data_IF_375417800810
#
_entry.id   IF_375417800810
#
_cell.length_a   1.000
_cell.length_b   1.000
_cell.length_c   1.000
_cell.angle_alpha   90.00
_cell.angle_beta   90.00
_cell.angle_gamma   90.00
#
_symmetry.space_group_name_H-M   'P 1'
#
loop_
_entity.id
_entity.type
_entity.pdbx_description
1 polymer ?
#
# COMPACT_ATOMS: atom_id res chain seq x y z
N UNK A 1 -36.05 -14.10 0.81
CA UNK A 1 -36.20 -15.56 -0.25
C UNK A 1 -34.96 -16.12 -0.80
N UNK A 2 -35.14 -17.90 -0.49
CA UNK A 2 -34.07 -18.99 -0.93
C UNK A 2 -34.21 -19.49 -1.95
N UNK A 3 -32.82 -20.19 -2.09
CA UNK A 3 -33.31 -20.95 -3.68
C UNK A 3 -33.90 -21.55 -4.05
N UNK A 4 -34.78 -22.16 -2.40
CA UNK A 4 -36.21 -23.08 -2.44
C UNK A 4 -36.91 -22.38 -3.47
N UNK A 5 -37.68 -21.56 -2.75
CA UNK A 5 -38.52 -20.40 -3.14
C UNK A 5 -37.92 -19.85 -4.56
N UNK A 6 -36.99 -19.70 -5.56
CA UNK A 6 -37.12 -19.44 -7.00
C UNK A 6 -37.15 -20.80 -7.19
N UNK A 7 -37.17 -22.12 -7.15
CA UNK A 7 -37.20 -23.24 -7.36
C UNK A 7 -38.73 -23.45 -7.28
N UNK A 8 -39.89 -23.12 -6.44
CA UNK A 8 -40.60 -23.20 -6.56
C UNK A 8 -41.57 -22.74 -7.71
N UNK A 9 -41.15 -21.49 -7.80
CA UNK A 9 -41.90 -20.29 -8.41
C UNK A 9 -41.51 -20.42 -9.78
N UNK A 10 -40.12 -20.62 -10.39
CA UNK A 10 -40.23 -21.58 -11.87
C UNK A 10 -40.36 -22.25 -11.83
N UNK A 11 -40.98 -23.20 -11.39
CA UNK A 11 -41.48 -24.90 -11.29
C UNK A 11 -40.41 -25.72 -11.61
N UNK A 12 -39.08 -25.58 -10.93
CA UNK A 12 -37.55 -26.58 -11.33
C UNK A 12 -37.49 -26.82 -10.17
N UNK A 13 -36.73 -27.73 -10.36
CA UNK A 13 -36.21 -28.35 -9.03
C UNK A 13 -34.76 -27.51 -8.65
N UNK A 14 -34.28 -27.65 -7.46
CA UNK A 14 -33.77 -26.83 -7.17
C UNK A 14 -31.70 -27.05 -7.49
N UNK A 15 -31.70 -27.85 -8.32
CA UNK A 15 -30.26 -28.13 -8.86
C UNK A 15 -30.51 -27.36 -9.94
N UNK A 16 -31.48 -27.43 -10.87
CA UNK A 16 -32.24 -26.87 -11.93
C UNK A 16 -32.06 -25.42 -12.09
N UNK A 17 -32.02 -24.55 -10.64
CA UNK A 17 -31.48 -23.37 -10.32
C UNK A 17 -30.31 -22.75 -10.02
N UNK A 18 -29.49 -23.87 -9.28
CA UNK A 18 -28.30 -24.15 -9.14
C UNK A 18 -27.69 -24.23 -10.81
N UNK A 19 -27.69 -24.88 -11.62
CA UNK A 19 -27.26 -24.75 -12.63
C UNK A 19 -27.64 -23.82 -14.04
N UNK A 20 -28.98 -23.04 -13.58
CA UNK A 20 -29.02 -21.64 -14.35
C UNK A 20 -27.87 -20.77 -13.87
N UNK A 21 -28.27 -20.54 -12.73
CA UNK A 21 -27.41 -19.34 -12.02
C UNK A 21 -25.63 -20.01 -11.91
N UNK A 22 -25.35 -21.05 -12.37
CA UNK A 22 -23.36 -21.17 -12.71
C UNK A 22 -23.54 -21.27 -14.39
N UNK A 23 -24.59 -20.82 -15.57
CA UNK A 23 -24.33 -21.08 -16.76
C UNK A 23 -24.09 -22.39 -17.39
N UNK A 24 -24.54 -23.47 -16.31
CA UNK A 24 -24.13 -24.39 -17.24
C UNK A 24 -24.79 -25.13 -18.38
N UNK A 25 -23.97 -25.57 -19.25
CA UNK A 25 -25.14 -25.67 -20.72
C UNK A 25 -26.23 -26.89 -20.84
N UNK A 26 -25.98 -27.56 -20.07
CA UNK A 26 -26.73 -28.62 -19.91
C UNK A 26 -28.68 -28.55 -18.91
N UNK A 27 -28.84 -27.00 -19.65
CA UNK A 27 -29.94 -26.73 -19.08
C UNK A 27 -30.98 -26.10 -19.87
N UNK A 28 -32.06 -26.74 -20.33
CA UNK A 28 -33.04 -26.35 -21.57
C UNK A 28 -33.60 -24.63 -21.70
N UNK A 29 -33.31 -24.03 -22.72
CA UNK A 29 -33.75 -22.65 -22.55
C UNK A 29 -35.03 -22.08 -22.17
N UNK A 30 -35.98 -22.90 -21.91
CA UNK A 30 -37.17 -22.77 -21.60
C UNK A 30 -37.07 -22.35 -19.73
N UNK A 31 -36.17 -23.51 -19.48
CA UNK A 31 -35.90 -23.98 -18.17
C UNK A 31 -35.14 -22.74 -17.23
N UNK A 32 -34.18 -22.55 -18.12
CA UNK A 32 -33.24 -21.17 -18.08
C UNK A 32 -33.80 -19.99 -18.26
N UNK A 33 -35.07 -19.72 -19.43
CA UNK A 33 -36.22 -18.08 -18.75
C UNK A 33 -36.67 -18.25 -17.96
N UNK A 34 -37.50 -19.21 -17.64
CA UNK A 34 -38.14 -19.37 -16.17
C UNK A 34 -37.52 -18.41 -14.95
N UNK A 35 -36.06 -19.35 -15.04
CA UNK A 35 -35.78 -19.06 -14.02
C UNK A 35 -35.27 -17.63 -13.98
N UNK A 36 -34.21 -17.68 -15.01
CA UNK A 36 -34.08 -15.93 -14.97
C UNK A 36 -35.28 -15.05 -14.70
N UNK A 37 -36.31 -14.90 -15.17
CA UNK A 37 -37.30 -13.99 -15.09
C UNK A 37 -37.94 -14.11 -13.29
N UNK A 38 -37.87 -15.44 -12.78
CA UNK A 38 -38.02 -15.70 -11.63
C UNK A 38 -37.26 -14.60 -10.95
N UNK A 39 -35.65 -14.92 -10.92
CA UNK A 39 -34.79 -14.30 -10.47
C UNK A 39 -34.59 -12.61 -10.24
N UNK A 40 -35.05 -12.33 -11.70
CA UNK A 40 -35.45 -10.74 -11.77
C UNK A 40 -36.22 -10.24 -11.59
N UNK A 41 -37.27 -10.86 -11.10
CA UNK A 41 -38.74 -9.91 -10.81
C UNK A 41 -38.66 -9.64 -9.21
N UNK A 42 -38.08 -10.88 -8.57
CA UNK A 42 -37.84 -11.09 -7.17
C UNK A 42 -36.57 -10.01 -6.72
N UNK A 43 -35.43 -9.71 -7.44
CA UNK A 43 -34.35 -9.22 -7.57
C UNK A 43 -33.65 -10.09 -6.32
N UNK A 44 -33.58 -11.59 -6.85
CA UNK A 44 -32.90 -12.49 -5.93
C UNK A 44 -31.51 -12.34 -6.19
N UNK A 45 -30.62 -12.18 -4.76
CA UNK A 45 -29.24 -12.44 -5.17
C UNK A 45 -29.05 -13.68 -4.41
N UNK A 46 -28.29 -14.84 -5.45
CA UNK A 46 -27.71 -15.78 -4.78
C UNK A 46 -26.76 -15.76 -3.54
N UNK A 47 -27.32 -16.47 -2.52
CA UNK A 47 -26.41 -17.03 -0.69
C UNK A 47 -25.28 -17.30 -0.83
N UNK A 48 -24.37 -17.33 -1.70
CA UNK A 48 -22.61 -17.86 -1.65
C UNK A 48 -22.00 -18.77 -0.33
N UNK A 49 -22.86 -18.18 0.69
CA UNK A 49 -21.75 -18.81 1.79
C UNK A 49 -22.90 -20.47 2.09
N UNK A 50 -23.89 -20.73 1.47
CA UNK A 50 -24.10 -22.31 1.13
C UNK A 50 -23.73 -22.93 -0.02
N UNK A 51 -22.87 -22.10 -0.09
CA UNK A 51 -21.83 -22.98 -1.49
C UNK A 51 -20.28 -23.08 -0.81
N UNK A 52 -19.93 -21.97 -0.55
CA UNK A 52 -18.95 -21.87 0.54
C UNK A 52 -18.59 -23.14 1.65
N UNK A 53 -19.68 -23.73 1.81
CA UNK A 53 -19.40 -24.56 2.97
C UNK A 53 -19.48 -26.36 2.16
N UNK A 54 -19.47 -25.84 0.85
CA UNK A 54 -19.34 -27.36 -0.32
C UNK A 54 -17.87 -27.24 -1.30
N UNK A 55 -17.42 -26.28 -0.75
CA UNK A 55 -15.82 -25.71 -1.65
C UNK A 55 -15.19 -26.13 -0.74
N UNK A 56 -13.94 -27.14 -1.10
CA UNK A 56 -12.85 -27.58 -0.28
C UNK A 56 -11.60 -26.74 0.13
N UNK A 57 -11.63 -25.50 -1.13
CA UNK A 57 -10.82 -24.17 -1.02
C UNK A 57 -11.85 -23.08 -1.78
N UNK A 58 -11.21 -22.25 -1.23
CA UNK A 58 -12.59 -20.36 -1.43
C UNK A 58 -11.74 -20.12 -2.74
N UNK A 59 -12.11 -19.19 -3.85
CA UNK A 59 -11.05 -18.78 -4.69
C UNK A 59 -11.14 -17.45 -3.91
N UNK A 60 -10.91 -17.29 -2.75
CA UNK A 60 -10.14 -15.76 -2.08
C UNK A 60 -8.84 -15.52 -1.95
N UNK A 61 -8.40 -14.54 -2.31
CA UNK A 61 -6.75 -14.01 -2.17
C UNK A 61 -7.25 -12.85 -0.58
N UNK A 62 -6.20 -12.95 -0.04
CA UNK A 62 -6.53 -11.32 1.38
C UNK A 62 -5.36 -10.62 1.22
N UNK A 63 -6.28 -9.79 1.46
CA UNK A 63 -5.46 -8.01 1.26
C UNK A 63 -5.29 -7.66 2.49
N UNK A 64 -4.51 -7.84 3.36
CA UNK A 64 -4.03 -7.16 4.61
C UNK A 64 -3.17 -5.71 4.60
N UNK A 65 -3.61 -4.97 5.02
CA UNK A 65 -3.11 -3.26 4.61
C UNK A 65 -2.73 -2.83 6.26
N UNK A 66 -1.87 -2.26 5.99
CA UNK A 66 -1.51 -1.89 7.47
C UNK A 66 -1.05 -0.07 7.35
N UNK A 67 -1.74 0.32 8.47
CA UNK A 67 -1.98 1.79 8.21
C UNK A 67 -2.83 2.78 7.66
N UNK A 68 -4.11 2.42 8.33
CA UNK A 68 -5.58 2.42 7.86
C UNK A 68 -5.55 4.04 6.62
N UNK A 69 -4.70 4.91 6.88
CA UNK A 69 -4.95 6.34 6.25
C UNK A 69 -4.15 6.85 5.53
N UNK A 70 -3.40 6.03 4.71
CA UNK A 70 -2.57 6.24 3.31
C UNK A 70 -2.85 6.48 2.41
N UNK A 71 -3.48 7.90 1.71
CA UNK A 71 -4.34 7.57 0.06
C UNK A 71 -2.91 7.01 -0.69
N UNK A 72 -1.94 6.60 -0.82
CA UNK A 72 -1.10 6.50 -0.88
C UNK A 72 -1.55 4.31 -1.73
N UNK A 73 -1.69 4.16 -0.92
CA UNK A 73 -2.73 2.74 -1.06
C UNK A 73 -3.34 2.39 -1.94
N UNK A 74 -4.35 3.80 -2.35
CA UNK A 74 -5.55 3.88 -2.63
C UNK A 74 -5.58 3.05 -4.27
N UNK A 75 -4.45 3.47 -5.10
CA UNK A 75 -4.15 3.12 -6.20
C UNK A 75 -3.73 1.96 -6.66
N UNK A 76 -2.93 0.98 -5.44
CA UNK A 76 -2.45 -0.01 -5.62
C UNK A 76 -3.48 -0.98 -5.38
N UNK A 77 -4.71 -0.62 -4.62
CA UNK A 77 -6.22 -1.61 -3.74
C UNK A 77 -6.61 -1.60 -5.37
N UNK A 78 -6.97 -0.52 -5.88
CA UNK A 78 -7.44 -0.11 -7.07
C UNK A 78 -7.43 -1.52 -8.51
N UNK A 79 -5.32 -1.09 -8.27
CA UNK A 79 -5.39 -1.52 -9.30
C UNK A 79 -5.19 -3.50 -9.15
N UNK A 80 -5.49 -4.10 -7.80
CA UNK A 80 -5.24 -5.16 -7.44
C UNK A 80 -6.65 -6.31 -7.81
N UNK A 81 -7.65 -4.89 -7.43
CA UNK A 81 -9.33 -5.42 -7.77
C UNK A 81 -9.29 -5.72 -8.68
N UNK A 82 -9.17 -4.27 -9.80
CA UNK A 82 -9.12 -4.67 -11.63
C UNK A 82 -8.38 -5.81 -12.06
N UNK A 83 -7.50 -6.24 -10.99
CA UNK A 83 -6.82 -7.58 -11.64
C UNK A 83 -7.58 -8.75 -11.45
N UNK A 84 -8.35 -8.77 -10.31
CA UNK A 84 -8.81 -10.01 -9.70
C UNK A 84 -10.25 -10.15 -10.43
N UNK A 85 -11.09 -8.93 -10.74
CA UNK A 85 -12.24 -9.29 -11.94
C UNK A 85 -11.98 -10.17 -12.94
N UNK A 86 -10.97 -10.23 -13.43
CA UNK A 86 -10.75 -11.07 -14.97
C UNK A 86 -10.22 -12.44 -14.10
N UNK A 87 -9.82 -13.02 -13.32
CA UNK A 87 -9.21 -14.13 -12.43
C UNK A 87 -9.73 -15.42 -12.06
N UNK A 88 -11.20 -14.66 -11.86
CA UNK A 88 -11.90 -15.67 -11.21
C UNK A 88 -11.80 -15.98 -9.82
N UNK A 89 -10.69 -15.01 -8.78
CA UNK A 89 -10.71 -14.75 -7.46
C UNK A 89 -11.29 -14.05 -7.18
N UNK A 90 -11.80 -13.90 -5.54
CA UNK A 90 -12.64 -12.41 -4.84
C UNK A 90 -11.30 -12.16 -3.95
N UNK A 91 -11.43 -10.77 -3.63
CA UNK A 91 -10.31 -10.46 -2.45
C UNK A 91 -11.61 -10.13 -1.38
N UNK A 92 -10.63 -10.86 -0.28
CA UNK A 92 -10.79 -10.10 1.38
C UNK A 92 -10.30 -9.50 1.80
N UNK A 93 -10.47 -8.13 2.33
CA UNK A 93 -9.34 -6.87 2.83
C UNK A 93 -9.53 -6.79 4.08
N UNK A 94 -8.62 -6.91 4.84
CA UNK A 94 -8.56 -6.36 6.29
C UNK A 94 -7.21 -4.75 6.24
N UNK A 95 -7.92 -3.80 6.69
CA UNK A 95 -7.25 -2.77 7.35
C UNK A 95 -6.51 -3.46 9.10
N UNK A 96 -5.42 -2.44 9.37
CA UNK A 96 -5.09 -3.00 10.84
C UNK A 96 -4.26 -1.57 10.69
N UNK A 97 -3.90 -1.37 12.16
CA UNK A 97 -3.25 0.10 12.50
C UNK A 97 -2.01 -0.49 12.01
N UNK A 98 -1.11 0.76 12.27
CA UNK A 98 0.21 0.92 11.91
C UNK A 98 0.94 -0.02 13.54
N UNK A 99 0.29 -0.03 14.30
CA UNK A 99 1.01 -1.17 15.33
C UNK A 99 0.74 -2.60 15.25
N UNK A 100 -0.16 -3.06 14.56
CA UNK A 100 -0.79 -4.41 14.62
C UNK A 100 0.25 -5.05 13.78
N UNK A 101 0.44 -6.92 14.28
CA UNK A 101 1.16 -7.69 13.16
C UNK A 101 0.27 -8.18 12.53
N UNK A 102 0.65 -7.31 11.21
CA UNK A 102 0.02 -8.19 9.38
C UNK A 102 0.27 -9.58 9.50
N UNK A 103 1.45 -10.34 9.81
CA UNK A 103 1.60 -11.56 9.42
C UNK A 103 0.59 -12.11 10.44
N UNK A 104 0.52 -11.94 11.38
CA UNK A 104 -0.85 -12.73 12.76
C UNK A 104 -1.66 -11.97 12.30
N UNK A 105 -2.18 -11.28 11.32
CA UNK A 105 -3.80 -11.03 11.27
C UNK A 105 -3.81 -12.03 9.85
N UNK A 106 -2.91 -12.14 9.17
CA UNK A 106 -2.81 -12.69 7.53
C UNK A 106 -3.21 -14.54 8.00
N UNK A 107 -2.42 -14.97 8.94
CA UNK A 107 -3.01 -15.99 9.34
C UNK A 107 -4.19 -16.53 9.67
N UNK A 108 -4.59 -15.33 10.35
CA UNK A 108 -5.79 -15.47 10.87
C UNK A 108 -7.26 -15.74 9.97
N UNK A 109 -6.87 -14.49 8.82
CA UNK A 109 -7.72 -14.36 7.89
C UNK A 109 -7.63 -15.74 6.99
N UNK A 110 -6.32 -16.38 6.52
CA UNK A 110 -6.27 -17.60 6.13
C UNK A 110 -7.22 -18.39 6.73
N UNK A 111 -7.06 -18.41 7.89
CA UNK A 111 -7.75 -20.03 8.67
C UNK A 111 -8.87 -19.75 8.21
N UNK A 112 -9.64 -18.38 8.56
CA UNK A 112 -11.15 -17.79 8.62
C UNK A 112 -11.67 -17.77 7.10
N UNK A 113 -11.33 -17.56 6.42
CA UNK A 113 -11.61 -16.94 5.13
C UNK A 113 -11.24 -18.60 4.04
N UNK A 114 -10.58 -19.43 4.47
CA UNK A 114 -9.53 -20.35 3.38
C UNK A 114 -9.12 -19.56 2.22
N UNK A 115 -8.09 -18.71 2.38
CA UNK A 115 -7.72 -18.23 1.60
C UNK A 115 -6.40 -19.01 0.79
N UNK A 116 -6.10 -18.58 -0.58
CA UNK A 116 -5.53 -19.33 -1.54
C UNK A 116 -3.46 -18.68 -1.29
N UNK A 117 -3.76 -16.74 -1.02
CA UNK A 117 -2.75 -16.35 -0.55
C UNK A 117 -2.87 -15.29 -0.40
N UNK A 118 -1.94 -14.36 -0.09
CA UNK A 118 -2.49 -12.90 0.79
C UNK A 118 -1.18 -11.95 0.26
N UNK A 119 -1.42 -10.99 -0.08
CA UNK A 119 -0.99 -9.72 -0.56
C UNK A 119 -0.72 -9.06 1.03
N UNK A 120 0.51 -8.51 2.03
CA UNK A 120 0.19 -7.47 2.23
C UNK A 120 1.18 -6.50 2.24
N UNK A 121 -0.14 -4.91 2.29
CA UNK A 121 0.15 -3.76 1.64
C UNK A 121 0.84 -3.15 2.84
N UNK A 122 2.06 -2.53 2.91
CA UNK A 122 2.46 -2.31 3.96
C UNK A 122 3.17 -3.31 5.27
N UNK A 123 4.22 -3.15 5.86
CA UNK A 123 4.56 -3.96 7.00
C UNK A 123 6.14 -3.69 7.42
N UNK A 124 6.55 -4.80 8.11
CA UNK A 124 7.65 -4.42 9.14
C UNK A 124 8.17 -5.23 8.13
N UNK A 125 9.95 -4.79 8.08
CA UNK A 125 10.78 -5.21 7.69
C UNK A 125 12.09 -6.04 8.23
N UNK A 126 11.32 -6.70 9.21
CA UNK A 126 12.57 -7.14 10.32
C UNK A 126 11.84 -8.97 10.66
N UNK A 127 11.06 -9.02 9.91
CA UNK A 127 10.57 -10.59 10.08
C UNK A 127 11.49 -12.03 10.13
N UNK A 128 11.55 -12.93 11.07
CA UNK A 128 12.68 -13.92 11.16
C UNK A 128 11.32 -15.02 10.65
N UNK A 129 12.01 -16.86 10.00
CA UNK A 129 11.34 -17.73 9.74
C UNK A 129 10.35 -18.06 10.36
N UNK A 130 10.27 -17.81 11.84
CA UNK A 130 9.26 -18.51 13.00
C UNK A 130 8.30 -17.86 12.61
N UNK A 131 7.98 -16.24 12.47
CA UNK A 131 6.88 -15.40 12.48
C UNK A 131 6.07 -15.46 11.50
N UNK A 132 6.93 -15.77 10.06
CA UNK A 132 5.87 -16.03 9.48
C UNK A 132 5.65 -17.42 8.83
N UNK A 133 6.36 -18.74 9.60
CA UNK A 133 5.69 -19.86 9.90
C UNK A 133 4.20 -20.10 10.32
N UNK A 134 3.57 -18.62 10.23
CA UNK A 134 2.28 -19.04 10.82
C UNK A 134 1.66 -19.46 9.35
N UNK A 135 1.80 -18.85 8.45
CA UNK A 135 1.49 -18.83 7.30
C UNK A 135 1.52 -20.05 5.94
N UNK A 136 0.24 -20.48 5.70
CA UNK A 136 0.23 -21.79 4.97
C UNK A 136 0.24 -21.58 3.91
N UNK A 137 0.62 -20.53 3.28
CA UNK A 137 -0.23 -20.01 1.67
C UNK A 137 0.96 -19.51 1.20
N UNK A 138 1.34 -19.04 -0.32
CA UNK A 138 1.90 -18.24 -0.81
C UNK A 138 1.47 -16.67 -0.42
N UNK A 139 2.74 -15.80 -0.18
CA UNK A 139 2.31 -14.05 0.23
C UNK A 139 3.16 -13.38 -0.50
N UNK A 140 2.83 -12.52 -0.56
CA UNK A 140 3.29 -11.01 -1.34
C UNK A 140 3.27 -9.90 -0.52
N UNK A 141 4.90 -9.35 -0.13
CA UNK A 141 5.26 -8.20 0.30
C UNK A 141 4.80 -7.06 -0.64
N UNK A 142 4.29 -6.05 -0.34
CA UNK A 142 3.82 -4.90 -1.52
C UNK A 142 4.13 -3.45 -0.76
N UNK A 143 4.81 -2.73 -0.96
CA UNK A 143 5.68 -1.75 -1.32
C UNK A 143 6.93 -1.47 -0.30
N UNK A 144 6.97 -2.88 0.69
CA UNK A 144 8.23 -2.90 1.05
C UNK A 144 8.83 -4.13 1.08
N UNK A 145 10.51 -4.52 1.90
CA UNK A 145 10.69 -6.06 2.02
C UNK A 145 11.09 -6.39 3.19
N UNK A 146 12.30 -7.39 3.62
CA UNK A 146 12.39 -7.73 4.90
C UNK A 146 14.03 -7.22 4.42
N UNK A 147 14.02 -5.84 4.71
CA UNK A 147 15.46 -5.42 4.99
C UNK A 147 16.20 -5.77 6.21
N UNK A 148 15.89 -5.52 7.41
CA UNK A 148 16.17 -6.05 8.32
C UNK A 148 16.09 -7.05 9.07
N UNK A 149 15.46 -7.74 8.76
CA UNK A 149 14.98 -9.25 9.12
C UNK A 149 16.04 -9.90 8.36
N UNK A 150 15.63 -11.69 8.96
CA UNK A 150 16.22 -13.05 8.50
C UNK A 150 15.56 -13.94 7.76
N UNK A 151 14.49 -13.32 6.43
CA UNK A 151 13.99 -14.49 5.69
C UNK A 151 14.77 -14.32 4.89
N UNK A 152 15.13 -15.54 4.71
CA UNK A 152 16.04 -16.05 3.13
C UNK A 152 14.81 -15.35 1.76
N UNK A 153 16.07 -14.68 0.80
CA UNK A 153 15.25 -13.91 -0.27
C UNK A 153 14.24 -15.06 -1.01
N UNK A 154 14.50 -16.32 -0.89
CA UNK A 154 13.68 -17.50 -1.68
C UNK A 154 12.79 -17.64 -1.05
N UNK A 155 12.34 -17.18 0.23
CA UNK A 155 10.93 -18.01 1.28
C UNK A 155 9.90 -16.92 0.98
N UNK A 156 10.12 -15.54 0.43
CA UNK A 156 9.11 -14.81 0.17
C UNK A 156 9.06 -14.15 -1.10
N UNK A 157 8.28 -13.33 -1.38
CA UNK A 157 7.84 -12.53 -2.65
C UNK A 157 7.93 -10.90 -2.34
N UNK A 158 8.28 -9.95 -2.99
CA UNK A 158 7.95 -8.41 -2.67
C UNK A 158 7.94 -7.42 -4.19
N UNK A 159 7.46 -6.96 -4.15
CA UNK A 159 7.01 -5.91 -4.75
C UNK A 159 7.23 -4.47 -4.14
N UNK A 160 8.54 -3.81 -4.30
CA UNK A 160 9.14 -2.29 -3.43
C UNK A 160 9.68 -1.50 -4.61
N UNK A 161 9.92 -0.16 -4.12
CA UNK A 161 10.97 0.55 -5.08
C UNK A 161 12.50 0.51 -4.20
N UNK A 162 13.51 1.53 -4.61
CA UNK A 162 14.75 1.48 -4.15
C UNK A 162 14.74 2.09 -3.15
N UNK A 163 14.08 2.15 -1.48
CA UNK A 163 13.24 3.33 -0.96
C UNK A 163 14.89 4.09 -0.38
N UNK A 164 16.29 3.60 -0.17
CA UNK A 164 16.91 4.47 0.28
C UNK A 164 17.97 5.04 -1.29
N UNK A 165 17.59 4.18 -1.85
CA UNK A 165 18.05 5.28 -3.14
C UNK A 165 17.29 6.68 -3.87
N UNK A 166 16.07 6.26 -3.46
CA UNK A 166 14.95 7.25 -3.73
C UNK A 166 15.17 8.39 -2.86
N UNK A 167 15.18 8.27 -1.38
CA UNK A 167 15.80 9.30 -0.50
C UNK A 167 16.64 9.78 -0.84
N UNK A 168 17.75 9.33 -1.45
CA UNK A 168 19.14 9.81 -1.62
C UNK A 168 18.97 10.39 -2.81
N UNK A 169 17.61 9.98 -3.81
CA UNK A 169 17.88 11.30 -5.13
C UNK A 169 17.24 12.35 -4.32
N UNK A 170 16.13 12.69 -3.20
CA UNK A 170 15.33 13.43 -3.10
C UNK A 170 16.00 14.61 -2.21
N UNK A 171 17.27 13.57 -1.62
CA UNK A 171 18.01 14.99 -1.00
C UNK A 171 18.74 15.45 -2.05
N UNK A 172 19.36 14.61 -2.57
CA UNK A 172 20.65 15.20 -3.65
C UNK A 172 19.85 16.46 -4.20
N UNK A 173 18.70 16.26 -4.94
CA UNK A 173 17.85 17.39 -5.07
C UNK A 173 17.92 18.54 -4.65
N UNK A 174 17.62 18.56 -3.53
CA UNK A 174 17.95 19.71 -2.41
C UNK A 174 19.07 20.40 -2.40
N UNK A 175 20.12 19.13 -2.28
CA UNK A 175 21.46 19.62 -2.76
C UNK A 175 21.97 20.49 -3.50
N UNK A 176 21.68 19.91 -4.78
CA UNK A 176 21.65 20.45 -6.05
C UNK A 176 21.23 22.56 -6.29
N UNK A 177 19.95 21.67 -5.29
CA UNK A 177 19.30 23.49 -5.72
C UNK A 177 20.06 24.51 -4.54
N UNK A 178 21.21 23.89 -3.70
CA UNK A 178 22.21 25.05 -3.04
C UNK A 178 21.99 24.80 -1.40
N UNK A 179 20.65 24.22 -1.53
CA UNK A 179 20.68 23.92 0.38
C UNK A 179 21.82 22.88 1.06
N UNK A 180 21.29 23.31 2.19
CA UNK A 180 22.97 22.96 2.81
C UNK A 180 22.43 22.31 4.44
N UNK A 181 21.23 23.09 4.96
CA UNK A 181 20.54 22.97 6.05
C UNK A 181 19.18 22.65 5.84
N UNK A 182 19.27 20.86 5.99
CA UNK A 182 18.25 20.54 5.21
C UNK A 182 17.40 19.42 6.25
N UNK A 183 16.29 19.72 6.90
CA UNK A 183 15.43 18.64 8.07
C UNK A 183 14.82 17.45 7.36
N UNK A 184 14.87 16.70 8.22
CA UNK A 184 14.16 15.04 7.47
C UNK A 184 13.07 14.96 8.66
N UNK A 185 11.99 14.73 8.01
CA UNK A 185 11.19 14.39 8.88
C UNK A 185 10.66 13.29 8.39
N UNK A 186 10.96 11.82 9.28
CA UNK A 186 10.79 10.96 9.53
C UNK A 186 9.75 10.28 10.42
N UNK A 187 9.17 8.90 10.40
CA UNK A 187 8.80 8.00 11.28
C UNK A 187 9.81 8.07 12.91
N UNK A 188 10.55 7.23 12.76
CA UNK A 188 11.82 7.10 13.81
C UNK A 188 13.12 6.69 13.17
N UNK A 189 14.36 6.74 13.91
CA UNK A 189 15.40 6.47 12.88
C UNK A 189 16.05 4.81 12.69
N UNK A 190 15.48 3.98 13.89
CA UNK A 190 15.14 3.12 14.11
C UNK A 190 14.75 1.75 14.16
N UNK A 191 13.12 2.54 13.28
CA UNK A 191 11.98 1.51 13.48
C UNK A 191 12.08 0.39 12.81
N UNK A 192 12.93 -0.24 12.09
CA UNK A 192 13.36 -1.21 11.31
C UNK A 192 12.05 -1.14 10.03
N UNK A 193 11.20 -0.51 9.12
CA UNK A 193 10.72 -0.03 8.22
C UNK A 193 11.80 0.60 7.30
N UNK A 194 10.42 1.21 6.22
CA UNK A 194 10.86 2.02 5.17
C UNK A 194 11.33 3.36 5.20
N UNK A 195 11.02 3.71 6.28
CA UNK A 195 11.42 5.12 6.84
C UNK A 195 12.74 5.38 7.23
N UNK A 196 13.33 3.87 8.21
CA UNK A 196 14.79 3.94 8.23
C UNK A 196 15.88 3.74 7.13
N UNK A 197 14.90 2.81 6.12
CA UNK A 197 15.83 2.91 4.57
C UNK A 197 15.90 4.49 4.10
N UNK A 198 14.53 5.26 4.06
CA UNK A 198 14.52 6.57 3.76
C UNK A 198 15.60 7.61 4.39
N UNK A 199 15.41 7.08 5.83
CA UNK A 199 16.47 8.27 6.37
C UNK A 199 18.00 7.94 6.40
N UNK A 200 18.27 6.49 5.96
CA UNK A 200 19.85 6.03 5.47
C UNK A 200 19.54 6.74 4.22
N UNK A 201 19.05 6.99 2.93
CA UNK A 201 19.20 7.66 2.03
C UNK A 201 19.71 8.68 2.50
N UNK A 202 19.06 9.48 2.89
CA UNK A 202 19.21 11.12 3.55
C UNK A 202 20.65 11.28 4.16
N UNK A 203 20.91 10.63 4.95
CA UNK A 203 21.87 10.52 5.80
C UNK A 203 23.33 10.44 4.92
N UNK A 204 23.20 9.36 3.72
CA UNK A 204 24.38 8.51 3.02
C UNK A 204 24.22 10.26 1.46
N UNK A 205 23.49 10.86 1.46
CA UNK A 205 23.32 12.27 0.42
C UNK A 205 24.32 13.72 1.23
N UNK A 206 23.89 13.55 2.45
CA UNK A 206 24.71 14.52 3.24
C UNK A 206 25.97 14.13 3.24
N UNK A 207 26.25 13.40 3.94
CA UNK A 207 27.71 12.64 4.31
C UNK A 207 28.29 12.53 2.74
N UNK A 208 27.83 12.34 1.56
CA UNK A 208 28.68 12.37 0.32
C UNK A 208 28.79 13.70 0.10
N UNK A 209 28.18 15.01 0.45
CA UNK A 209 28.09 16.61 0.42
C UNK A 209 28.79 16.80 1.17
N UNK A 210 29.76 16.36 2.08
CA UNK A 210 30.63 16.99 3.10
C UNK A 210 29.51 17.70 4.04
N UNK A 211 28.56 17.29 4.57
CA UNK A 211 27.53 17.90 5.47
C UNK A 211 27.55 17.00 6.63
N UNK A 212 28.00 17.54 7.90
CA UNK A 212 27.74 16.61 9.15
C UNK A 212 26.02 16.70 9.57
N UNK A 213 25.57 15.16 10.04
CA UNK A 213 24.29 15.11 10.24
C UNK A 213 24.11 15.97 11.57
N UNK A 214 22.43 17.08 12.00
CA UNK A 214 22.59 17.70 12.79
C UNK A 214 21.38 17.20 13.75
N UNK A 215 21.17 16.11 14.48
CA UNK A 215 20.14 15.48 14.81
C UNK A 215 19.16 16.29 15.08
N UNK A 216 19.27 17.08 15.69
CA UNK A 216 18.38 18.57 15.99
C UNK A 216 17.55 19.15 14.60
N UNK A 217 17.82 18.40 13.34
CA UNK A 217 17.01 18.59 12.23
C UNK A 217 16.12 17.16 12.13
N UNK A 218 16.57 15.96 12.44
CA UNK A 218 15.98 14.81 12.62
C UNK A 218 14.70 14.45 13.46
N UNK A 219 13.22 14.49 12.50
CA UNK A 219 11.71 15.00 13.06
C UNK A 219 11.42 13.90 13.05
N UNK A 220 10.89 13.30 14.43
CA UNK A 220 10.33 11.97 14.35
C UNK A 220 8.92 12.89 14.42
N UNK A 221 7.92 12.29 13.62
CA UNK A 221 6.79 11.60 13.33
C UNK A 221 5.86 10.74 14.10
N UNK A 222 6.59 9.77 14.22
CA UNK A 222 5.97 8.17 14.87
C UNK A 222 5.08 7.38 13.93
N UNK A 223 4.66 8.58 13.14
CA UNK A 223 3.58 8.42 12.21
C UNK A 223 3.45 8.73 10.37
N UNK A 224 3.10 8.22 9.14
CA UNK A 224 2.84 8.53 8.39
C UNK A 224 1.74 9.51 8.09
N UNK A 225 1.12 9.68 8.85
CA UNK A 225 -0.11 10.58 8.99
C UNK A 225 0.06 12.14 8.87
N UNK A 226 -1.09 12.81 8.29
CA UNK A 226 -0.65 14.49 8.60
C UNK A 226 -0.99 15.34 9.84
N UNK A 227 -1.27 14.62 10.22
CA UNK A 227 -1.80 15.32 11.77
C UNK A 227 -0.62 14.88 12.62
N UNK A 228 0.49 13.80 12.62
CA UNK A 228 1.39 13.41 13.36
C UNK A 228 2.48 14.76 12.72
N UNK A 229 2.78 14.52 11.71
CA UNK A 229 3.67 15.50 10.87
C UNK A 229 3.86 16.75 11.09
N UNK A 230 2.27 17.52 11.28
CA UNK A 230 1.76 18.88 11.34
C UNK A 230 2.48 19.27 12.76
N UNK A 231 2.10 18.23 14.05
CA UNK A 231 2.61 18.57 15.05
C UNK A 231 3.79 18.56 15.64
N UNK A 232 4.86 18.01 15.26
CA UNK A 232 6.29 17.47 15.11
C UNK A 232 7.01 18.53 14.37
N UNK A 233 6.58 18.76 13.08
CA UNK A 233 7.02 20.51 12.59
C UNK A 233 6.60 21.31 13.53
N UNK A 234 5.87 21.94 14.18
CA UNK A 234 5.37 22.78 14.74
C UNK A 234 6.35 22.87 16.24
N UNK A 235 6.64 21.72 17.05
CA UNK A 235 7.50 21.80 17.51
C UNK A 235 8.76 22.04 17.52
N UNK A 236 9.73 22.12 16.42
CA UNK A 236 10.73 21.77 15.64
C UNK A 236 10.57 23.58 15.27
N UNK A 237 9.54 23.79 14.77
CA UNK A 237 9.66 25.98 14.23
C UNK A 237 9.66 26.65 15.82
N UNK A 238 8.61 25.91 16.38
CA UNK A 238 8.68 26.67 18.01
C UNK A 238 9.77 26.81 18.64
N UNK A 239 10.58 26.32 18.73
CA UNK A 239 11.91 25.81 19.30
C UNK A 239 13.07 26.74 18.58
N UNK A 240 12.43 27.15 17.25
CA UNK A 240 13.14 28.24 16.51
C UNK A 240 14.74 27.62 15.70
N UNK A 241 14.54 26.43 15.27
CA UNK A 241 15.22 25.69 14.64
C UNK A 241 15.39 26.19 13.14
N UNK A 242 16.88 26.11 12.53
CA UNK A 242 16.93 26.78 11.22
C UNK A 242 17.41 26.00 10.23
N UNK A 243 16.56 25.68 9.14
CA UNK A 243 16.68 25.07 8.08
C UNK A 243 16.32 25.38 6.87
N UNK A 244 16.23 25.47 5.45
CA UNK A 244 16.07 25.88 4.60
C UNK A 244 15.20 24.97 3.81
N UNK A 245 15.05 23.84 4.01
CA UNK A 245 14.26 22.71 3.36
C UNK A 245 14.38 21.71 4.16
N UNK A 246 13.02 20.91 4.07
CA UNK A 246 12.83 19.35 4.24
C UNK A 246 12.34 18.68 3.72
N UNK A 247 12.76 17.48 3.62
CA UNK A 247 12.93 16.30 2.95
C UNK A 247 12.23 15.58 3.84
N UNK A 248 10.91 15.24 3.27
CA UNK A 248 9.75 14.51 4.00
C UNK A 248 9.70 13.37 3.48
N UNK A 249 9.75 11.94 4.22
CA UNK A 249 9.89 10.41 3.79
C UNK A 249 8.40 10.05 3.13
N UNK A 250 7.54 10.80 3.28
CA UNK A 250 5.78 10.66 2.31
C UNK A 250 5.18 11.64 1.58
N UNK A 251 4.41 12.06 0.54
CA UNK A 251 3.56 13.51 0.46
C UNK A 251 2.59 13.65 2.08
N UNK A 252 2.00 12.82 2.80
CA UNK A 252 0.92 13.04 3.76
C UNK A 252 2.00 13.60 4.09
N UNK A 253 3.25 13.87 5.16
CA UNK A 253 4.15 14.00 6.21
C UNK A 253 4.53 15.46 5.39
N UNK A 254 4.89 15.70 4.33
CA UNK A 254 4.94 16.64 3.37
C UNK A 254 3.99 17.92 3.65
N UNK A 255 2.72 17.44 3.61
CA UNK A 255 0.87 18.03 3.38
C UNK A 255 1.56 18.95 5.20
N UNK A 256 1.59 17.19 5.82
CA UNK A 256 1.38 17.97 7.08
C UNK A 256 2.68 19.56 7.59
N UNK A 257 4.19 18.68 7.31
CA UNK A 257 4.29 20.25 7.36
C UNK A 257 4.86 21.42 6.81
N UNK A 258 4.28 21.33 5.69
CA UNK A 258 4.18 22.72 4.75
C UNK A 258 2.57 23.65 5.66
N UNK A 259 1.70 22.84 5.90
CA UNK A 259 0.74 23.48 6.46
C UNK A 259 1.42 24.25 8.15
N UNK A 260 2.35 23.26 9.21
CA UNK A 260 2.66 24.05 10.20
C UNK A 260 3.86 25.47 9.67
N UNK A 261 4.71 25.02 8.47
CA UNK A 261 5.22 26.15 7.87
C UNK A 261 5.05 27.24 7.72
N UNK A 262 3.57 27.46 6.96
CA UNK A 262 2.77 28.62 6.69
C UNK A 262 2.00 29.38 7.58
N UNK A 263 2.04 28.59 8.51
CA UNK A 263 1.69 28.65 10.03
C UNK A 263 2.58 29.74 10.97
N UNK A 264 3.89 29.71 10.39
CA UNK A 264 4.84 30.28 10.81
C UNK A 264 5.62 31.04 10.24
N UNK A 265 4.60 31.60 9.56
CA UNK A 265 5.27 32.38 8.19
C UNK A 265 6.17 32.23 7.39
N UNK A 266 6.68 30.99 7.42
CA UNK A 266 7.73 30.39 6.35
C UNK A 266 6.96 29.82 4.78
N UNK A 267 6.78 30.68 4.29
CA UNK A 267 6.26 30.19 2.55
C UNK A 267 7.24 28.80 2.15
N UNK A 268 6.33 28.77 1.78
CA UNK A 268 6.83 27.21 0.33
C UNK A 268 6.39 28.21 -1.02
N UNK A 269 7.72 27.68 -1.58
CA UNK A 269 8.82 27.37 -1.49
C UNK A 269 10.14 28.79 -0.28
N UNK A 270 9.54 29.63 -0.82
CA UNK A 270 10.64 31.39 -0.66
C UNK A 270 11.28 31.13 1.09
N UNK A 271 10.30 30.58 2.02
CA UNK A 271 10.90 30.61 3.14
C UNK A 271 11.44 29.29 3.48
N UNK A 272 11.21 28.06 2.86
CA UNK A 272 11.65 26.60 3.04
C UNK A 272 10.43 25.97 1.67
N UNK A 273 12.02 25.19 1.35
CA UNK A 273 11.94 24.30 0.06
C UNK A 273 11.31 22.96 0.94
N UNK A 274 10.14 22.23 0.06
CA UNK A 274 9.77 20.93 0.57
C UNK A 274 9.92 19.96 -0.81
N UNK A 275 10.59 18.92 -0.29
CA UNK A 275 10.51 17.46 -1.17
C UNK A 275 9.84 16.27 -0.09
N UNK A 276 9.11 15.41 -1.01
CA UNK A 276 9.12 14.02 -0.82
C UNK A 276 9.19 12.91 -1.28
N UNK A 277 8.20 11.64 -1.26
CA UNK A 277 8.26 10.45 -2.02
C UNK A 277 6.71 10.42 -1.60
N UNK A 278 6.27 9.42 -2.80
CA UNK A 278 5.12 8.94 -3.09
C UNK A 278 4.15 9.61 -4.47
N UNK A 279 4.26 10.31 -4.68
CA UNK A 279 3.40 11.34 -5.89
C UNK A 279 1.98 10.74 -5.86
N UNK A 280 1.30 10.93 -4.61
CA UNK A 280 -0.39 10.77 -3.97
C UNK A 280 -0.92 12.08 -5.11
N UNK A 281 -1.96 11.92 -5.33
CA UNK A 281 -2.99 12.77 -6.60
C UNK A 281 -2.60 14.12 -5.91
N UNK A 282 -3.09 14.04 -4.68
CA UNK A 282 -3.79 15.26 -4.12
C UNK A 282 -2.69 16.46 -3.84
N UNK A 283 -1.16 15.66 -3.76
CA UNK A 283 -0.38 16.68 -3.71
C UNK A 283 0.55 17.56 -4.96
N UNK A 284 -0.74 17.23 -6.54
CA UNK A 284 -0.94 17.70 -7.24
C UNK A 284 -1.54 19.41 -6.67
N UNK A 285 -2.31 18.99 -5.70
CA UNK A 285 -3.70 20.10 -5.92
C UNK A 285 -3.44 20.86 -4.86
N UNK A 286 -2.30 21.00 -3.83
CA UNK A 286 -2.07 21.81 -2.67
C UNK A 286 -1.41 22.89 -3.01
N UNK A 287 -1.26 23.65 -2.72
CA UNK A 287 -0.05 25.61 -2.68
C UNK A 287 0.73 25.79 -1.87
N UNK A 288 1.77 25.53 -2.87
CA UNK A 288 2.32 24.79 -4.12
C UNK A 288 2.20 23.57 -4.06
N UNK A 289 2.15 23.03 -5.66
CA UNK A 289 2.23 21.45 -6.07
C UNK A 289 3.54 21.00 -5.75
N UNK A 290 3.23 19.76 -5.07
CA UNK A 290 4.92 19.03 -4.31
C UNK A 290 5.68 18.95 -5.57
N UNK A 291 6.73 18.70 -5.06
CA UNK A 291 8.07 18.34 -5.96
C UNK A 291 7.88 17.01 -5.18
N UNK A 292 7.84 15.94 -5.89
CA UNK A 292 8.31 14.45 -4.88
C UNK A 292 8.68 13.36 -6.16
N UNK A 293 8.79 12.13 -5.34
CA UNK A 293 9.35 11.19 -6.16
C UNK A 293 8.48 10.22 -6.02
N UNK A 294 7.26 10.11 -7.73
CA UNK A 294 6.54 9.56 -8.14
C UNK A 294 7.04 7.77 -7.55
N UNK A 295 6.28 6.67 -6.74
CA UNK A 295 6.06 5.68 -7.02
C UNK A 295 5.38 4.97 -7.78
N UNK A 296 5.31 4.02 -8.48
CA UNK A 296 3.98 3.19 -9.54
C UNK A 296 3.58 2.62 -8.85
N UNK A 297 2.29 3.26 -8.19
CA UNK A 297 1.36 2.40 -7.44
C UNK A 297 0.56 1.61 -8.06
N UNK A 298 0.44 1.93 -9.07
CA UNK A 298 -0.88 1.16 -10.09
C UNK A 298 0.07 0.20 -10.68
N UNK A 299 0.88 0.07 -10.80
CA UNK A 299 2.47 -1.27 -11.52
C UNK A 299 2.31 -1.94 -10.50
N UNK A 300 2.84 -1.61 -8.89
CA UNK A 300 2.87 -1.92 -7.95
C UNK A 300 1.91 -2.93 -7.15
N UNK A 301 0.55 -2.68 -7.88
CA UNK A 301 -0.50 -3.13 -7.10
C UNK A 301 -0.56 -4.41 -8.25
N UNK A 302 -0.47 -4.13 -9.67
CA UNK A 302 -0.78 -5.60 -10.70
C UNK A 302 0.45 -6.08 -11.20
N UNK A 303 1.55 -5.80 -10.26
CA UNK A 303 2.79 -6.94 -10.28
C UNK A 303 2.37 -7.94 -8.92
N UNK A 304 2.05 -7.64 -7.76
CA UNK A 304 1.84 -8.06 -6.88
C UNK A 304 0.78 -9.52 -6.97
N UNK A 305 -0.20 -8.53 -7.43
CA UNK A 305 -1.20 -9.74 -7.37
C UNK A 305 -0.88 -10.55 -8.83
N UNK A 306 -0.30 -10.10 -9.59
CA UNK A 306 0.40 -10.98 -10.87
C UNK A 306 1.23 -12.02 -9.97
N UNK A 307 2.11 -11.45 -9.24
CA UNK A 307 3.19 -12.90 -8.43
C UNK A 307 2.40 -13.70 -8.02
N UNK A 308 1.29 -13.30 -6.45
CA UNK A 308 0.49 -14.00 -5.99
C UNK A 308 -0.34 -14.90 -6.88
N UNK A 309 -0.73 -14.70 -8.14
CA UNK A 309 -1.97 -15.77 -8.79
C UNK A 309 -0.57 -16.22 -9.22
N UNK A 310 0.53 -16.23 -10.21
CA UNK A 310 1.20 -17.61 -10.71
C UNK A 310 1.66 -18.34 -9.62
N UNK A 311 2.01 -17.99 -8.53
CA UNK A 311 2.42 -18.98 -7.28
C UNK A 311 0.99 -19.65 -6.92
N UNK A 312 0.00 -19.05 -6.69
CA UNK A 312 -1.23 -20.03 -6.67
C UNK A 312 -1.51 -21.22 -7.50
N UNK A 313 -1.05 -20.37 -8.91
CA UNK A 313 -1.51 -21.72 -9.71
C UNK A 313 0.01 -22.58 -10.11
N UNK A 314 0.96 -22.31 -9.48
CA UNK A 314 2.18 -23.12 -9.44
C UNK A 314 2.89 -22.83 -11.13
N UNK A 315 2.61 -21.77 -11.70
CA UNK A 315 3.09 -21.07 -12.22
C UNK A 315 4.63 -20.27 -12.50
N UNK A 316 5.13 -19.79 -10.80
CA UNK A 316 6.61 -19.39 -10.66
C UNK A 316 6.80 -19.48 -9.28
N UNK A 317 8.26 -19.54 -8.70
CA UNK A 317 8.56 -19.26 -6.97
C UNK A 317 8.32 -17.86 -6.65
N UNK A 318 8.60 -18.04 -5.67
CA UNK A 318 8.72 -16.34 -5.17
C UNK A 318 9.96 -15.36 -6.23
N UNK A 319 9.58 -14.47 -6.24
CA UNK A 319 10.68 -13.25 -6.94
C UNK A 319 10.68 -12.24 -6.15
N UNK A 320 11.56 -11.04 -6.42
CA UNK A 320 11.49 -9.71 -5.67
C UNK A 320 11.75 -8.73 -7.08
N UNK A 321 10.58 -7.70 -7.02
CA UNK A 321 10.54 -6.86 -8.29
C UNK A 321 10.97 -5.51 -7.44
N UNK A 322 11.78 -4.42 -7.62
CA UNK A 322 12.35 -3.55 -7.57
C UNK A 322 12.05 -2.23 -8.71
N UNK A 323 10.61 -1.56 -8.34
CA UNK A 323 10.14 -0.47 -9.43
C UNK A 323 10.55 1.07 -9.28
N UNK A 324 11.24 1.43 -10.74
CA UNK A 324 11.65 2.79 -10.61
C UNK A 324 10.68 3.89 -9.91
N UNK A 325 11.22 5.05 -9.46
CA UNK A 325 10.44 5.96 -9.48
C UNK A 325 10.83 7.03 -10.31
N UNK A 326 9.56 8.27 -10.27
CA UNK A 326 10.09 9.04 -10.84
C UNK A 326 10.02 10.31 -10.62
N UNK A 327 10.91 11.58 -10.41
CA UNK A 327 11.14 12.65 -9.62
C UNK A 327 9.69 13.62 -10.87
N UNK A 328 8.74 14.00 -10.09
CA UNK A 328 7.67 14.99 -10.37
C UNK A 328 8.00 16.44 -10.06
N UNK A 329 8.87 17.25 -10.55
CA UNK A 329 9.07 18.74 -10.38
C UNK A 329 7.84 19.04 -10.00
N UNK A 330 7.33 19.92 -8.75
CA UNK A 330 6.56 21.11 -8.29
C UNK A 330 6.91 22.14 -8.15
N UNK A 331 6.18 23.06 -7.29
CA UNK A 331 6.42 24.43 -6.60
C UNK A 331 6.80 24.54 -5.70
N UNK A 332 7.27 23.28 -4.41
CA UNK A 332 7.84 23.80 -3.05
C UNK A 332 8.92 23.50 -3.76
N UNK A 333 9.79 24.07 -4.38
CA UNK A 333 11.18 23.78 -3.71
C UNK A 333 12.07 24.43 -4.87
N UNK A 334 12.59 25.97 -4.60
CA UNK A 334 13.51 26.71 -5.46
C UNK A 334 14.66 26.51 -4.93
N UNK A 335 15.86 26.64 -6.47
CA UNK A 335 17.28 27.03 -6.29
C UNK A 335 17.51 28.69 -5.22
N UNK A 336 18.30 28.37 -4.38
CA UNK A 336 19.06 28.66 -3.74
C UNK A 336 20.52 29.79 -4.25
N UNK A 337 20.45 30.76 -4.84
CA UNK A 337 21.93 31.17 -5.59
C UNK A 337 22.90 31.44 -4.67
#
# INVERSE_FOLDING_TARGET
MTIKDIAKLADVSVSTVSRVLNDRPDVSEDSRRRVRAVIEAHRYVPNNSARDLVKIRSDAVGLVVRGVQNPFYTDIIHAIEQKLDTSGYTMVMRQIPSGDDEIQCGAVMEKEKRLRGIIFLGGRSDYSPEEVSLLGVPYVCCSYTNSYGTLPPESYSSVSIADMETAYQATRYLLDNGHRRIAALITCPDDHSISQLRYEGYTKALAEAGIPLDESLVICTGTFNIQDSYTAMNRVLDSGADFSAVFAISDNTAIGAMRALREHGRTVPDGCSVIAIDGIEVSDYIDPPLTTLCQPMEEMGRRSIQILLDMIEGRSGNCHEVLPTVLRPGGSVKTLV
#
